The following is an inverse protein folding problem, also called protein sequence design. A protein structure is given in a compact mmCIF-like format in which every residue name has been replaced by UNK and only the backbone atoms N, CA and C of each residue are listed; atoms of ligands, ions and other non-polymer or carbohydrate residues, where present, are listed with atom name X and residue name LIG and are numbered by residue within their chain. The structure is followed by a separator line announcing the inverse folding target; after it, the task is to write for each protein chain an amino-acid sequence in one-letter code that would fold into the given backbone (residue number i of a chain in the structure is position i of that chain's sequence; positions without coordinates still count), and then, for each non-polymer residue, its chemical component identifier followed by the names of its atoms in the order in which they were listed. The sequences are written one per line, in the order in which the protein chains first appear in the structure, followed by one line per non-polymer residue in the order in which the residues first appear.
data_IF_027030280110
#
_entry.id   IF_027030280110
#
_cell.length_a   1.000
_cell.length_b   1.000
_cell.length_c   1.000
_cell.angle_alpha   90.00
_cell.angle_beta   90.00
_cell.angle_gamma   90.00
#
_symmetry.space_group_name_H-M   'P 1'
#
loop_
_entity.id
_entity.type
_entity.pdbx_description
1 polymer ?
#
# COMPACT_ATOMS: atom_id res chain seq x y z
N UNK A 1 26.82 39.33 19.45
CA UNK A 1 27.19 38.55 18.57
C UNK A 1 26.53 37.47 17.96
N UNK A 2 25.98 37.22 17.39
CA UNK A 2 25.48 36.46 16.15
C UNK A 2 26.40 35.87 14.95
N UNK A 3 26.04 34.30 15.83
CA UNK A 3 26.23 33.25 14.11
C UNK A 3 25.48 32.45 13.57
N UNK A 4 25.12 33.49 12.14
CA UNK A 4 24.78 32.51 11.32
C UNK A 4 25.01 31.01 10.81
N UNK A 5 24.73 30.48 10.96
CA UNK A 5 24.33 28.76 10.27
C UNK A 5 23.80 28.96 9.03
N UNK A 6 24.44 28.50 8.04
CA UNK A 6 23.84 29.05 6.11
C UNK A 6 23.29 27.60 6.54
N UNK A 7 22.08 27.41 6.42
CA UNK A 7 21.75 26.05 5.79
C UNK A 7 20.90 26.52 4.37
N UNK A 8 20.98 25.33 2.90
CA UNK A 8 20.39 25.64 1.89
C UNK A 8 19.16 25.02 2.17
N UNK A 9 18.08 26.39 2.47
CA UNK A 9 16.80 25.68 2.42
C UNK A 9 16.13 26.10 1.09
N UNK A 10 16.29 24.86 -0.24
CA UNK A 10 15.47 24.25 -1.40
C UNK A 10 14.00 24.83 -0.37
N UNK A 11 13.56 26.25 -1.69
CA UNK A 11 12.10 26.74 -1.92
C UNK A 11 11.13 25.94 -2.23
N UNK A 12 10.04 25.57 -1.71
CA UNK A 12 9.29 24.94 -2.47
C UNK A 12 9.19 24.65 -4.81
N UNK A 13 9.50 26.23 -4.41
CA UNK A 13 9.32 26.78 -5.65
C UNK A 13 10.95 26.34 -6.27
N UNK A 14 11.70 26.16 -5.75
CA UNK A 14 13.30 25.90 -6.67
C UNK A 14 13.05 23.83 -6.58
N UNK A 15 12.43 23.44 -5.57
CA UNK A 15 12.10 21.90 -6.14
C UNK A 15 11.13 21.57 -7.05
N UNK A 16 10.10 22.94 -7.35
CA UNK A 16 9.20 22.30 -8.34
C UNK A 16 10.11 22.37 -9.60
N UNK A 17 10.94 23.90 -9.77
CA UNK A 17 11.98 24.03 -10.99
C UNK A 17 12.84 22.89 -11.45
N UNK A 18 13.22 22.74 -10.27
CA UNK A 18 14.52 20.99 -10.59
C UNK A 18 13.70 19.68 -11.26
N UNK A 19 12.67 19.52 -10.45
CA UNK A 19 11.76 18.55 -11.39
C UNK A 19 10.87 18.96 -12.52
N UNK A 20 10.65 19.98 -12.85
CA UNK A 20 9.69 20.62 -14.13
C UNK A 20 10.86 20.31 -15.13
N UNK A 21 12.49 21.25 -14.88
CA UNK A 21 12.97 21.57 -16.01
C UNK A 21 13.89 20.69 -17.19
N UNK A 22 13.26 18.79 -15.56
CA UNK A 22 14.12 18.19 -17.09
C UNK A 22 13.45 17.61 -18.21
N UNK A 23 11.93 18.26 -18.36
CA UNK A 23 11.20 18.47 -19.89
C UNK A 23 10.76 19.69 -21.16
N UNK A 24 11.29 20.44 -20.78
CA UNK A 24 11.04 21.68 -21.74
C UNK A 24 12.40 22.33 -22.10
N UNK A 25 12.94 21.82 -23.11
CA UNK A 25 14.05 22.69 -23.98
C UNK A 25 13.41 22.86 -25.24
N UNK A 26 12.90 23.51 -25.88
CA UNK A 26 12.57 24.31 -27.09
C UNK A 26 12.29 25.90 -26.95
N UNK A 27 13.32 26.07 -28.01
CA UNK A 27 13.85 27.34 -28.53
C UNK A 27 12.97 28.66 -28.91
N UNK A 28 13.86 29.60 -28.41
CA UNK A 28 13.39 30.80 -28.28
C UNK A 28 14.58 32.05 -28.08
N UNK A 29 14.78 32.77 -29.27
CA UNK A 29 16.29 33.78 -29.38
C UNK A 29 15.35 34.82 -29.08
N UNK A 30 16.42 36.21 -28.40
CA UNK A 30 15.85 36.88 -28.55
C UNK A 30 17.09 38.06 -27.39
N UNK A 31 18.22 38.48 -28.15
CA UNK A 31 19.53 39.19 -27.61
C UNK A 31 18.83 40.77 -26.60
N UNK A 32 19.69 40.25 -25.72
CA UNK A 32 20.28 41.41 -25.29
C UNK A 32 21.45 41.81 -23.96
N UNK A 33 22.96 41.90 -23.64
CA UNK A 33 23.02 42.52 -22.35
C UNK A 33 24.07 41.35 -21.62
N UNK A 34 24.95 40.71 -22.19
CA UNK A 34 25.78 40.08 -21.27
C UNK A 34 26.63 40.64 -20.32
N UNK A 35 26.46 40.06 -18.62
CA UNK A 35 27.54 40.26 -17.80
C UNK A 35 27.98 38.85 -17.54
N UNK A 36 29.17 38.36 -18.01
CA UNK A 36 30.20 36.97 -18.09
C UNK A 36 29.70 36.88 -16.61
N UNK A 37 28.98 35.63 -15.72
CA UNK A 37 29.29 35.20 -14.35
C UNK A 37 30.38 33.85 -15.55
N UNK A 38 31.61 33.43 -14.51
CA UNK A 38 31.60 32.29 -14.61
C UNK A 38 31.21 31.01 -14.45
N UNK A 39 31.04 30.38 -15.89
CA UNK A 39 29.84 29.24 -15.74
C UNK A 39 31.22 28.00 -15.15
N UNK A 40 30.84 27.50 -13.92
CA UNK A 40 31.31 26.22 -13.46
C UNK A 40 30.58 25.05 -14.24
N UNK A 41 31.30 24.49 -14.88
CA UNK A 41 30.89 22.86 -15.16
C UNK A 41 29.38 22.32 -14.67
N UNK A 42 28.55 22.48 -15.30
CA UNK A 42 27.11 21.48 -14.73
C UNK A 42 27.50 19.89 -14.71
N UNK A 43 28.12 19.34 -13.67
CA UNK A 43 28.11 18.36 -13.26
C UNK A 43 26.47 17.69 -13.50
N UNK A 44 26.37 16.86 -14.71
CA UNK A 44 25.18 16.73 -14.73
C UNK A 44 24.11 16.05 -13.73
N UNK A 45 23.69 16.81 -13.22
CA UNK A 45 22.73 15.68 -12.10
C UNK A 45 22.48 14.94 -12.48
N UNK A 46 22.62 13.46 -12.23
CA UNK A 46 21.90 11.85 -12.95
C UNK A 46 20.81 12.60 -12.04
N UNK A 47 19.02 12.50 -12.89
CA UNK A 47 17.93 12.92 -12.65
C UNK A 47 17.97 11.28 -12.09
N UNK A 48 17.73 11.56 -10.21
CA UNK A 48 17.12 10.79 -9.87
C UNK A 48 16.39 9.25 -10.08
N UNK A 49 16.80 7.94 -10.06
CA UNK A 49 15.81 7.07 -10.59
C UNK A 49 15.21 6.77 -9.26
N UNK A 50 14.04 6.00 -9.73
CA UNK A 50 13.14 5.04 -9.13
C UNK A 50 14.12 3.90 -8.23
N UNK A 51 13.90 3.92 -6.93
CA UNK A 51 15.36 2.61 -6.49
C UNK A 51 13.89 1.29 -6.65
N UNK A 52 14.95 -0.01 -7.15
CA UNK A 52 14.33 -1.12 -7.26
C UNK A 52 14.51 -2.08 -6.49
N UNK A 53 13.73 -3.15 -6.19
CA UNK A 53 14.68 -4.46 -5.25
C UNK A 53 13.88 -5.41 -5.92
N UNK A 54 14.75 -6.59 -6.18
CA UNK A 54 13.95 -7.93 -6.05
C UNK A 54 12.96 -8.31 -5.42
N UNK A 55 11.56 -8.70 -6.27
CA UNK A 55 10.39 -9.13 -5.76
C UNK A 55 10.32 -10.89 -5.45
N UNK A 56 11.63 -11.34 -4.22
CA UNK A 56 11.74 -12.24 -4.35
C UNK A 56 12.05 -13.24 -4.86
N UNK A 57 12.10 -14.64 -5.11
CA UNK A 57 12.18 -15.32 -5.91
C UNK A 57 11.97 -15.26 -7.59
N UNK A 58 11.61 -14.34 -7.78
CA UNK A 58 10.92 -14.12 -9.53
C UNK A 58 11.84 -13.27 -10.48
N UNK A 59 12.75 -13.87 -9.86
CA UNK A 59 13.78 -12.73 -10.53
C UNK A 59 13.68 -10.71 -10.71
N UNK A 60 12.53 -10.63 -11.11
CA UNK A 60 12.20 -9.30 -11.47
C UNK A 60 12.38 -8.19 -10.26
N UNK A 61 13.20 -7.33 -10.93
CA UNK A 61 13.26 -5.55 -10.02
C UNK A 61 12.36 -4.58 -10.11
N UNK A 62 11.43 -4.27 -8.85
CA UNK A 62 10.08 -4.02 -8.98
C UNK A 62 10.24 -2.36 -8.05
N UNK A 63 9.58 -1.48 -8.97
CA UNK A 63 10.00 -0.15 -7.80
C UNK A 63 9.77 -0.01 -6.69
N UNK A 64 10.49 0.65 -5.75
CA UNK A 64 10.06 0.49 -4.24
C UNK A 64 8.70 1.06 -4.10
N UNK A 65 8.04 1.90 -4.83
CA UNK A 65 6.65 2.44 -4.83
C UNK A 65 5.81 2.28 -6.29
N UNK A 66 4.99 1.41 -5.54
CA UNK A 66 3.87 0.83 -6.65
C UNK A 66 2.55 1.88 -6.23
N UNK A 67 2.00 1.82 -7.76
CA UNK A 67 0.45 2.83 -8.11
C UNK A 67 -0.24 1.95 -7.35
N UNK A 68 -1.30 2.23 -6.12
CA UNK A 68 -2.82 1.06 -6.20
C UNK A 68 -3.62 1.96 -6.70
N UNK A 69 -4.72 1.25 -7.42
CA UNK A 69 -4.86 2.16 -8.51
C UNK A 69 -6.75 1.84 -7.92
N UNK A 70 -7.21 1.80 -6.71
CA UNK A 70 -8.56 1.75 -6.42
C UNK A 70 -8.98 3.55 -5.84
N UNK A 71 -9.34 4.54 -7.21
CA UNK A 71 -9.50 5.46 -7.99
C UNK A 71 -10.38 5.49 -8.82
N UNK A 72 -10.54 6.61 -9.30
CA UNK A 72 -10.88 6.78 -10.91
C UNK A 72 -10.14 6.82 -11.41
N UNK A 73 -9.35 5.69 -12.16
CA UNK A 73 -8.41 5.83 -13.36
C UNK A 73 -8.58 6.02 -14.26
N UNK A 74 -9.94 5.54 -14.79
CA UNK A 74 -10.72 6.44 -16.37
C UNK A 74 -10.75 7.90 -16.74
N UNK A 75 -10.50 8.52 -15.66
CA UNK A 75 -10.49 10.25 -16.08
C UNK A 75 -8.47 10.93 -15.83
N UNK A 76 -8.45 9.63 -14.87
CA UNK A 76 -6.78 10.14 -14.91
C UNK A 76 -5.82 9.61 -15.12
N UNK A 77 -5.82 9.60 -16.48
CA UNK A 77 -4.62 8.79 -17.55
C UNK A 77 -4.01 9.57 -17.62
N UNK A 78 -3.54 11.21 -17.35
CA UNK A 78 -2.43 11.85 -17.15
C UNK A 78 -1.51 11.90 -15.98
N UNK A 79 -2.11 11.27 -15.03
CA UNK A 79 -1.67 10.87 -13.96
C UNK A 79 -0.49 9.38 -13.99
N UNK A 80 -1.39 8.52 -14.40
CA UNK A 80 -1.12 7.21 -15.49
C UNK A 80 0.78 7.74 -16.00
N UNK A 81 0.05 8.72 -16.75
CA UNK A 81 1.24 8.49 -18.04
C UNK A 81 3.08 9.27 -17.24
N UNK A 82 2.18 10.15 -16.33
CA UNK A 82 3.49 11.09 -15.21
C UNK A 82 3.87 10.13 -14.18
N UNK A 83 2.90 8.89 -13.59
CA UNK A 83 3.81 7.76 -12.65
C UNK A 83 4.89 7.03 -13.43
N UNK A 84 4.70 6.59 -14.74
CA UNK A 84 5.20 5.69 -15.37
C UNK A 84 6.41 7.06 -15.72
N UNK A 85 6.05 8.33 -15.74
CA UNK A 85 7.40 8.81 -16.37
C UNK A 85 8.44 9.20 -15.17
N UNK A 86 7.96 9.18 -13.97
CA UNK A 86 8.42 8.75 -12.88
C UNK A 86 9.10 7.84 -12.14
N UNK A 87 9.04 6.74 -12.76
CA UNK A 87 9.62 5.22 -12.52
C UNK A 87 8.67 4.34 -11.88
N UNK A 88 7.27 4.75 -11.65
CA UNK A 88 6.33 3.97 -10.19
C UNK A 88 5.61 2.98 -11.77
N UNK A 89 6.29 1.87 -11.46
CA UNK A 89 5.73 1.22 -13.07
C UNK A 89 5.16 -0.23 -12.45
N UNK A 90 5.10 -0.14 -11.21
CA UNK A 90 3.96 -1.43 -10.38
C UNK A 90 3.00 -0.59 -10.22
N UNK A 91 1.93 -1.40 -11.24
CA UNK A 91 0.57 -0.88 -11.16
C UNK A 91 -0.08 -2.25 -10.50
N UNK A 92 -1.04 -1.95 -9.28
CA UNK A 92 -1.79 -2.51 -8.84
C UNK A 92 -3.51 -2.28 -9.06
N UNK A 93 -4.17 -3.21 -9.06
CA UNK A 93 -5.95 -2.89 -9.03
C UNK A 93 -6.55 -4.76 -8.94
N UNK A 94 -7.74 -4.70 -8.90
CA UNK A 94 -8.47 -6.06 -8.61
C UNK A 94 -9.78 -5.49 -9.26
N UNK A 95 -10.23 -7.25 -9.70
CA UNK A 95 -11.62 -7.16 -10.36
C UNK A 95 -12.73 -6.16 -9.91
N UNK A 96 -12.77 -6.18 -8.81
CA UNK A 96 -13.99 -5.23 -7.97
C UNK A 96 -13.69 -4.12 -7.39
N UNK A 97 -12.36 -3.18 -8.38
CA UNK A 97 -12.30 -1.68 -8.13
C UNK A 97 -12.88 -1.28 -8.39
N UNK A 98 -13.91 0.23 -8.21
CA UNK A 98 -14.93 0.41 -8.66
C UNK A 98 -15.59 -0.57 -10.04
N UNK A 99 -15.84 -1.79 -9.22
CA UNK A 99 -16.72 -2.74 -10.44
C UNK A 99 -15.83 -2.78 -11.42
N UNK A 100 -14.97 -3.14 -11.79
CA UNK A 100 -13.78 -2.88 -12.94
C UNK A 100 -13.46 -1.96 -13.38
N UNK A 101 -14.07 -0.79 -13.19
CA UNK A 101 -13.53 0.24 -13.67
C UNK A 101 -12.18 0.90 -13.72
N UNK A 102 -11.37 0.50 -12.46
CA UNK A 102 -10.33 0.55 -12.44
C UNK A 102 -9.18 -0.27 -13.08
N UNK A 103 -9.36 -1.86 -13.79
CA UNK A 103 -9.09 -2.17 -14.78
C UNK A 103 -9.46 -1.60 -16.34
N UNK A 104 -10.79 -1.24 -16.05
CA UNK A 104 -10.66 -0.38 -17.40
C UNK A 104 -9.84 1.14 -17.76
N UNK A 105 -9.75 1.61 -16.86
CA UNK A 105 -9.00 2.67 -16.54
C UNK A 105 -7.51 2.76 -17.12
N UNK A 106 -6.80 1.40 -16.32
CA UNK A 106 -5.71 0.62 -16.98
C UNK A 106 -5.77 0.24 -18.55
N UNK A 107 -6.71 -0.18 -18.93
CA UNK A 107 -7.00 -1.39 -20.39
C UNK A 107 -7.22 0.45 -21.29
N UNK A 108 -7.77 1.23 -20.86
CA UNK A 108 -7.60 2.71 -21.61
C UNK A 108 -6.44 3.41 -21.96
N UNK A 109 -5.48 3.39 -20.92
CA UNK A 109 -4.09 3.75 -21.07
C UNK A 109 -3.53 3.06 -22.06
N UNK A 110 -3.22 1.53 -21.98
CA UNK A 110 -2.61 0.19 -22.33
C UNK A 110 -2.80 0.63 -24.02
N UNK A 111 -4.00 0.53 -24.29
CA UNK A 111 -4.85 0.90 -25.45
C UNK A 111 -4.34 1.93 -26.48
N UNK A 112 -3.98 3.00 -25.93
CA UNK A 112 -3.31 4.36 -26.23
C UNK A 112 -1.64 4.41 -25.82
N UNK A 113 -1.01 3.30 -25.24
CA UNK A 113 0.13 3.72 -25.22
C UNK A 113 0.74 1.68 -24.94
N UNK A 114 1.14 1.08 -25.91
CA UNK A 114 0.94 -0.30 -26.19
C UNK A 114 2.09 -0.17 -25.88
N UNK A 115 3.33 0.07 -26.04
CA UNK A 115 4.36 -0.01 -25.86
C UNK A 115 4.76 -0.11 -23.66
N UNK A 116 4.00 0.82 -23.40
CA UNK A 116 3.90 1.11 -22.08
C UNK A 116 3.68 -0.75 -21.15
N UNK A 117 3.01 -1.26 -21.46
CA UNK A 117 2.80 -2.55 -21.13
C UNK A 117 3.64 -3.38 -20.90
N UNK A 118 4.76 -3.20 -21.68
CA UNK A 118 5.75 -3.89 -21.41
C UNK A 118 6.63 -3.58 -20.65
N UNK A 119 6.32 -2.03 -20.01
CA UNK A 119 7.07 -1.38 -18.93
C UNK A 119 6.89 -2.08 -17.32
N UNK A 120 5.31 -1.81 -17.63
CA UNK A 120 4.63 -1.99 -16.71
C UNK A 120 4.62 -3.57 -15.79
N UNK A 121 5.09 -3.56 -14.70
CA UNK A 121 4.57 -4.63 -13.72
C UNK A 121 3.02 -4.80 -13.34
N UNK A 122 2.18 -5.35 -14.05
CA UNK A 122 1.04 -5.22 -13.98
C UNK A 122 0.33 -6.11 -12.57
N UNK A 123 -0.14 -5.62 -11.68
CA UNK A 123 -1.01 -6.84 -11.08
C UNK A 123 -2.58 -6.90 -10.68
N UNK A 124 -3.40 -7.85 -10.77
CA UNK A 124 -4.54 -7.49 -10.77
C UNK A 124 -4.79 -8.93 -9.54
N UNK A 125 -6.48 -9.19 -9.01
CA UNK A 125 -6.82 -9.62 -8.20
C UNK A 125 -7.87 -10.46 -8.05
N UNK A 126 -8.24 -11.23 -7.78
CA UNK A 126 -9.98 -12.45 -7.58
C UNK A 126 -9.89 -12.94 -6.32
N UNK A 127 -11.06 -12.43 -6.11
CA UNK A 127 -11.88 -12.87 -5.10
C UNK A 127 -12.21 -15.12 -4.87
N UNK A 128 -11.73 -15.63 -4.42
CA UNK A 128 -11.66 -16.81 -4.44
C UNK A 128 -13.08 -17.28 -4.34
N UNK A 129 -14.22 -16.50 -3.92
CA UNK A 129 -15.29 -16.52 -4.13
C UNK A 129 -15.79 -16.55 -5.52
N UNK A 130 -17.29 -16.60 -5.70
CA UNK A 130 -18.11 -16.08 -6.92
C UNK A 130 -17.39 -16.84 -8.29
N UNK A 131 -18.06 -18.29 -8.68
CA UNK A 131 -17.86 -18.92 -9.64
C UNK A 131 -16.53 -18.90 -10.58
N UNK A 132 -16.26 -19.19 -11.54
CA UNK A 132 -15.36 -19.68 -12.62
C UNK A 132 -14.35 -18.41 -12.39
N UNK A 133 -12.88 -19.12 -11.74
CA UNK A 133 -11.71 -17.80 -11.58
C UNK A 133 -11.53 -18.11 -13.38
N UNK A 134 -11.30 -18.96 -14.04
CA UNK A 134 -10.62 -18.79 -15.29
C UNK A 134 -11.41 -17.33 -15.91
N UNK A 135 -12.69 -17.71 -16.29
CA UNK A 135 -13.41 -16.45 -16.81
C UNK A 135 -13.55 -15.38 -16.24
N UNK A 136 -13.27 -15.10 -14.89
CA UNK A 136 -13.15 -13.97 -14.29
C UNK A 136 -12.27 -13.29 -14.49
N UNK A 137 -10.78 -13.92 -14.48
CA UNK A 137 -9.44 -13.50 -15.07
C UNK A 137 -9.94 -13.16 -16.21
N UNK A 138 -10.49 -13.86 -17.46
CA UNK A 138 -10.26 -13.57 -19.03
C UNK A 138 -11.22 -11.87 -18.92
N UNK A 139 -12.42 -12.09 -18.05
CA UNK A 139 -13.04 -10.64 -17.95
C UNK A 139 -11.83 -9.52 -17.40
N UNK A 140 -10.91 -10.07 -16.58
CA UNK A 140 -9.80 -8.67 -15.73
C UNK A 140 -9.09 -8.36 -17.00
N UNK A 141 -8.63 -9.22 -17.77
CA UNK A 141 -7.64 -9.45 -18.64
C UNK A 141 -7.92 -8.32 -19.96
N UNK A 142 -10.06 -8.74 -20.58
CA UNK A 142 -10.09 -7.93 -21.44
C UNK A 142 -10.77 -6.59 -20.78
N UNK A 143 -10.84 -6.12 -19.77
CA UNK A 143 -11.01 -5.04 -18.99
C UNK A 143 -9.53 -3.99 -19.31
N UNK A 144 -9.10 -5.14 -19.05
CA UNK A 144 -7.10 -4.18 -18.86
C UNK A 144 -6.47 -4.04 -20.77
N UNK A 145 -7.05 -4.60 -21.49
CA UNK A 145 -6.68 -4.48 -22.63
C UNK A 145 -5.69 -5.26 -23.09
N UNK A 146 -5.22 -6.63 -22.21
CA UNK A 146 -3.89 -7.10 -22.21
C UNK A 146 -4.36 -8.17 -22.20
N UNK A 147 -3.36 -9.79 -22.50
CA UNK A 147 -3.45 -10.55 -22.48
C UNK A 147 -2.60 -11.34 -21.15
N UNK A 148 -2.40 -10.63 -20.04
CA UNK A 148 -1.46 -11.23 -19.24
C UNK A 148 -1.57 -9.99 -18.23
N UNK A 149 -0.60 -10.92 -16.88
CA UNK A 149 -0.75 -9.37 -15.65
C UNK A 149 1.04 -10.18 -15.50
N UNK A 150 1.19 -9.41 -15.02
CA UNK A 150 2.65 -9.53 -14.50
C UNK A 150 2.72 -11.01 -12.98
N UNK A 151 1.54 -10.29 -12.20
CA UNK A 151 1.28 -10.76 -11.10
C UNK A 151 0.02 -11.01 -10.62
N UNK A 152 -0.78 -12.15 -10.66
CA UNK A 152 -2.19 -12.84 -10.25
C UNK A 152 -2.47 -13.08 -8.34
N UNK A 153 -3.43 -12.32 -8.14
CA UNK A 153 -3.31 -12.85 -6.66
C UNK A 153 -4.73 -12.93 -5.89
N UNK A 154 -4.74 -14.15 -5.16
CA UNK A 154 -6.09 -14.32 -4.71
C UNK A 154 -6.27 -13.07 -3.74
N UNK A 155 -7.56 -12.68 -3.94
CA UNK A 155 -8.04 -11.36 -2.98
C UNK A 155 -8.35 -11.83 -1.54
N UNK A 156 -7.57 -11.22 -0.65
CA UNK A 156 -8.14 -11.22 0.99
C UNK A 156 -8.19 -12.22 2.03
N UNK A 157 -6.89 -13.34 1.79
CA UNK A 157 -7.14 -14.22 2.22
C UNK A 157 -7.44 -13.84 3.92
N UNK A 158 -7.87 -14.61 4.42
CA UNK A 158 -8.00 -15.10 6.03
C UNK A 158 -7.59 -16.10 6.81
N UNK A 159 -6.96 -16.93 5.71
CA UNK A 159 -5.98 -18.19 6.53
C UNK A 159 -5.38 -18.62 5.38
N UNK A 160 -4.26 -19.30 5.43
CA UNK A 160 -3.40 -19.91 4.79
C UNK A 160 -4.30 -21.22 4.02
N UNK A 161 -5.20 -22.46 4.53
CA UNK A 161 -5.74 -23.22 4.41
C UNK A 161 -6.87 -22.69 3.06
N UNK A 162 -6.89 -21.72 2.82
CA UNK A 162 -7.37 -21.15 1.67
C UNK A 162 -6.91 -21.29 0.12
N UNK A 163 -5.61 -20.82 0.53
CA UNK A 163 -4.72 -21.25 -0.89
C UNK A 163 -4.17 -22.78 -0.73
N UNK A 164 -5.37 -23.58 -1.51
CA UNK A 164 -5.64 -25.31 -1.86
C UNK A 164 -5.03 -25.61 -2.07
N UNK A 165 -4.76 -26.85 -2.58
CA UNK A 165 -4.07 -27.72 -4.01
C UNK A 165 -4.27 -27.63 -5.07
N UNK A 166 -6.12 -27.14 -5.05
CA UNK A 166 -7.09 -26.71 -5.99
C UNK A 166 -6.70 -25.29 -6.99
N UNK A 167 -6.34 -24.12 -6.25
CA UNK A 167 -5.45 -23.25 -6.33
C UNK A 167 -4.41 -23.60 -6.84
N UNK A 168 -3.42 -24.08 -6.46
CA UNK A 168 -2.11 -24.12 -7.00
C UNK A 168 -2.31 -24.41 -8.29
N UNK A 169 -2.83 -25.87 -8.63
CA UNK A 169 -2.97 -26.58 -10.05
C UNK A 169 -3.73 -25.21 -11.00
N UNK A 170 -4.63 -24.60 -10.49
CA UNK A 170 -5.45 -23.53 -11.35
C UNK A 170 -4.21 -22.21 -11.67
N UNK A 171 -3.47 -22.03 -11.04
CA UNK A 171 -2.63 -21.30 -10.55
C UNK A 171 -1.26 -21.28 -11.88
N UNK A 172 -0.76 -22.47 -11.59
CA UNK A 172 0.29 -23.38 -12.79
C UNK A 172 -0.24 -23.40 -14.04
N UNK A 173 -1.70 -23.50 -14.55
CA UNK A 173 -2.50 -23.94 -15.43
C UNK A 173 -2.63 -22.39 -16.35
N UNK A 174 -3.05 -21.13 -14.88
CA UNK A 174 -2.65 -19.78 -15.93
C UNK A 174 -1.34 -19.47 -15.87
N UNK A 175 -0.20 -19.73 -15.59
CA UNK A 175 1.02 -19.13 -15.95
C UNK A 175 1.32 -19.95 -17.06
N UNK A 176 1.19 -21.16 -17.50
CA UNK A 176 1.56 -22.25 -18.68
C UNK A 176 0.32 -20.94 -19.75
N UNK A 177 -0.48 -21.26 -19.72
CA UNK A 177 -1.74 -20.24 -20.65
C UNK A 177 -0.95 -18.92 -20.64
N UNK A 178 0.19 -18.18 -19.92
CA UNK A 178 0.66 -17.04 -20.49
C UNK A 178 -0.19 -16.10 -19.70
N UNK A 179 -1.26 -16.20 -19.16
CA UNK A 179 -2.15 -15.01 -18.37
C UNK A 179 -1.98 -14.58 -16.83
N UNK A 180 -0.29 -15.04 -16.30
CA UNK A 180 -0.14 -14.52 -15.04
C UNK A 180 1.51 -14.60 -15.24
N UNK A 181 2.61 -14.38 -15.41
CA UNK A 181 3.70 -14.76 -14.87
C UNK A 181 4.15 -15.16 -13.92
N UNK A 182 3.34 -14.47 -12.26
CA UNK A 182 3.81 -14.58 -11.00
C UNK A 182 1.88 -15.03 -10.20
N UNK A 183 2.00 -15.48 -9.17
CA UNK A 183 1.41 -16.27 -8.40
C UNK A 183 1.06 -16.12 -7.20
N UNK A 184 0.34 -15.53 -6.11
CA UNK A 184 0.30 -15.25 -5.01
C UNK A 184 -1.13 -15.19 -4.25
N UNK A 185 -1.06 -14.25 -3.16
CA UNK A 185 -2.30 -13.70 -2.52
C UNK A 185 -2.36 -12.38 -1.74
N UNK A 186 -3.09 -11.83 -1.38
CA UNK A 186 -2.96 -11.00 -0.95
C UNK A 186 -3.97 -10.87 0.60
N UNK A 187 -3.90 -9.93 1.77
CA UNK A 187 -4.21 -10.19 3.00
C UNK A 187 -4.26 -9.11 3.93
N UNK A 188 -4.93 -8.85 4.78
CA UNK A 188 -5.15 -7.83 5.87
C UNK A 188 -5.38 -8.64 7.36
N UNK A 189 -5.56 -9.89 7.41
CA UNK A 189 -6.02 -10.74 8.46
C UNK A 189 -4.70 -11.57 8.66
N UNK A 190 -4.69 -11.92 9.69
CA UNK A 190 -3.74 -13.04 10.51
C UNK A 190 -2.56 -13.53 9.57
N UNK A 191 -1.78 -11.88 9.05
CA UNK A 191 -0.96 -11.73 8.38
C UNK A 191 0.44 -12.44 8.60
N UNK A 192 0.48 -13.08 9.84
CA UNK A 192 1.83 -13.74 10.55
C UNK A 192 1.32 -14.87 10.29
N UNK A 193 0.57 -15.83 10.26
CA UNK A 193 -0.19 -16.86 9.86
C UNK A 193 0.07 -17.15 8.69
N UNK A 194 -0.60 -16.01 7.50
CA UNK A 194 -0.70 -16.81 6.45
C UNK A 194 0.85 -16.33 5.78
N UNK A 195 1.56 -15.53 6.10
CA UNK A 195 3.12 -15.20 5.47
C UNK A 195 3.57 -16.19 5.69
N UNK A 196 3.62 -17.03 7.40
CA UNK A 196 4.63 -17.82 7.84
C UNK A 196 3.77 -19.15 6.96
N UNK A 197 2.79 -19.41 6.57
CA UNK A 197 2.13 -20.62 5.85
C UNK A 197 2.84 -20.35 4.16
N UNK A 198 2.64 -19.31 3.45
CA UNK A 198 2.85 -18.60 2.40
C UNK A 198 4.65 -19.21 2.57
N UNK A 199 5.52 -19.01 3.17
CA UNK A 199 7.16 -19.56 3.41
C UNK A 199 6.95 -21.31 3.21
N UNK A 200 6.07 -21.55 3.45
CA UNK A 200 5.78 -23.49 3.57
C UNK A 200 5.40 -24.05 1.71
N UNK A 201 4.63 -22.86 1.41
CA UNK A 201 4.47 -23.40 -0.21
C UNK A 201 5.27 -22.93 -1.17
N UNK A 202 5.92 -24.10 -1.83
CA UNK A 202 7.09 -23.47 -2.83
C UNK A 202 6.47 -22.96 -4.20
N UNK A 203 5.13 -22.81 -4.38
CA UNK A 203 4.67 -22.19 -5.56
C UNK A 203 3.87 -20.98 -5.19
N UNK A 204 4.08 -20.32 -4.22
CA UNK A 204 3.71 -18.83 -4.01
C UNK A 204 4.89 -18.21 -4.13
N UNK A 205 4.78 -17.21 -5.23
CA UNK A 205 5.81 -16.50 -5.89
C UNK A 205 5.87 -14.75 -4.76
N UNK A 206 4.82 -14.20 -4.60
CA UNK A 206 4.64 -13.23 -3.88
C UNK A 206 3.22 -12.93 -2.85
N UNK A 207 3.57 -12.21 -1.79
CA UNK A 207 2.13 -11.86 -0.98
C UNK A 207 2.14 -10.36 -0.72
N UNK A 208 0.89 -9.72 -1.00
CA UNK A 208 0.44 -8.50 -0.48
C UNK A 208 -0.13 -8.63 0.70
N UNK A 209 0.47 -7.89 1.57
CA UNK A 209 0.04 -7.93 3.13
C UNK A 209 0.06 -6.64 3.74
N UNK A 210 -1.23 -6.46 4.67
CA UNK A 210 -0.84 -5.01 5.55
C UNK A 210 0.53 -4.81 6.19
N UNK A 211 1.49 -3.87 6.00
CA UNK A 211 2.80 -3.59 6.57
C UNK A 211 2.84 -1.95 7.04
N UNK A 212 2.94 -1.88 8.25
CA UNK A 212 3.28 -0.28 8.52
C UNK A 212 3.64 -0.54 10.23
N UNK A 213 4.25 0.56 10.57
CA UNK A 213 4.74 1.28 11.60
C UNK A 213 4.09 1.04 13.01
N UNK A 214 2.48 0.70 12.52
CA UNK A 214 1.65 0.05 14.00
C UNK A 214 2.06 -1.57 14.00
N UNK A 215 2.29 -2.43 13.19
CA UNK A 215 2.53 -3.81 12.81
C UNK A 215 3.84 -4.44 12.94
N UNK A 216 4.70 -3.82 12.48
CA UNK A 216 6.27 -3.80 11.92
C UNK A 216 7.24 -4.06 13.26
N UNK A 217 6.28 -3.78 14.52
CA UNK A 217 7.60 -4.16 15.22
C UNK A 217 7.20 -5.66 16.10
N UNK A 218 5.84 -6.05 15.91
CA UNK A 218 5.74 -6.89 16.38
C UNK A 218 6.36 -8.30 15.97
N UNK A 219 7.00 -9.08 17.29
CA UNK A 219 8.12 -10.09 17.45
C UNK A 219 7.37 -11.24 15.89
N UNK A 220 6.04 -11.58 15.74
CA UNK A 220 5.40 -12.81 14.90
C UNK A 220 5.46 -12.07 13.55
N UNK A 221 5.19 -10.76 13.47
CA UNK A 221 5.68 -9.93 12.08
C UNK A 221 7.12 -10.35 11.18
N UNK A 222 7.96 -10.06 12.45
CA UNK A 222 9.58 -10.62 12.24
C UNK A 222 9.70 -11.81 11.70
N UNK A 223 9.06 -12.58 12.71
CA UNK A 223 9.70 -14.62 12.68
C UNK A 223 9.43 -14.51 10.48
N UNK A 224 7.95 -14.07 11.00
CA UNK A 224 7.12 -14.36 8.95
C UNK A 224 7.62 -13.66 7.92
N UNK A 225 8.68 -12.48 7.78
CA UNK A 225 9.25 -11.95 7.33
C UNK A 225 10.35 -12.92 6.79
N UNK A 226 11.00 -13.00 7.83
CA UNK A 226 12.27 -13.68 7.91
C UNK A 226 12.10 -15.00 7.53
N UNK A 227 11.03 -15.52 7.91
CA UNK A 227 10.16 -16.93 6.84
C UNK A 227 10.17 -16.60 5.24
N UNK A 228 9.61 -15.88 5.02
CA UNK A 228 9.03 -15.31 3.86
C UNK A 228 10.88 -15.18 2.86
N UNK A 229 11.49 -14.17 3.09
CA UNK A 229 12.87 -14.26 2.72
C UNK A 229 13.58 -15.46 2.78
N UNK A 230 13.59 -16.16 3.43
CA UNK A 230 14.83 -17.55 3.04
C UNK A 230 13.93 -18.14 2.46
N UNK A 231 12.71 -18.73 2.08
CA UNK A 231 11.63 -19.29 1.57
C UNK A 231 11.55 -18.27 -0.28
N UNK A 232 12.24 -17.09 -0.22
CA UNK A 232 11.87 -16.59 -1.85
C UNK A 232 10.89 -15.77 -2.09
N UNK A 233 9.79 -15.63 -1.03
CA UNK A 233 8.57 -15.16 -1.07
C UNK A 233 8.69 -13.80 -1.79
N UNK A 234 8.03 -13.36 -2.63
CA UNK A 234 7.99 -11.53 -2.57
C UNK A 234 7.24 -10.92 -1.59
N UNK A 235 7.48 -9.58 -1.03
CA UNK A 235 6.88 -9.17 -0.27
C UNK A 235 6.60 -7.71 -0.80
N UNK A 236 4.53 -7.08 -0.36
CA UNK A 236 4.49 -6.04 -0.98
C UNK A 236 3.90 -5.24 -0.01
N UNK A 237 4.34 -4.56 0.90
CA UNK A 237 3.42 -3.83 1.87
C UNK A 237 2.33 -2.90 0.91
N UNK A 238 0.91 -3.01 1.46
CA UNK A 238 -0.11 -2.30 1.24
C UNK A 238 -0.54 -1.51 2.64
N UNK A 239 -1.60 -0.59 2.71
CA UNK A 239 -2.17 0.17 3.84
C UNK A 239 -0.98 0.97 4.50
N UNK A 240 0.38 1.46 4.32
CA UNK A 240 1.25 1.77 4.65
C UNK A 240 1.63 2.38 5.37
N UNK A 241 0.35 3.68 5.56
CA UNK A 241 0.55 4.94 6.22
C UNK A 241 -0.27 4.85 7.38
N UNK A 242 -1.25 3.73 7.55
CA UNK A 242 -1.89 3.22 8.24
C UNK A 242 -3.18 3.92 9.05
N UNK A 243 -3.53 4.84 7.77
CA UNK A 243 -4.45 5.62 7.81
C UNK A 243 -4.43 7.03 8.95
N UNK A 244 -5.08 7.60 9.43
CA UNK A 244 -4.79 8.38 10.89
C UNK A 244 -5.55 7.93 11.52
N UNK A 245 -4.36 6.88 12.42
CA UNK A 245 -4.76 6.48 13.90
C UNK A 245 -5.20 7.61 14.76
N UNK A 246 -5.69 7.38 16.14
CA UNK A 246 -5.97 8.76 16.87
C UNK A 246 -7.06 9.51 16.52
N UNK A 247 -8.22 9.55 17.81
CA UNK A 247 -9.34 10.55 17.73
C UNK A 247 -8.88 11.70 17.04
N UNK A 248 -9.58 12.93 16.74
CA UNK A 248 -9.00 13.95 16.62
C UNK A 248 -9.09 14.77 17.95
N UNK A 249 -8.79 14.35 18.78
CA UNK A 249 -9.18 15.04 20.51
C UNK A 249 -8.08 14.54 21.14
N UNK A 250 -7.29 13.23 20.33
CA UNK A 250 -5.69 12.64 20.99
C UNK A 250 -4.52 13.47 20.33
N UNK A 251 -4.63 14.84 20.72
CA UNK A 251 -3.12 15.65 20.75
C UNK A 251 -2.30 14.73 21.62
N UNK A 252 -1.50 14.00 20.86
CA UNK A 252 -0.61 13.57 21.80
C UNK A 252 0.57 14.03 21.68
N UNK A 253 1.31 13.96 22.36
CA UNK A 253 3.02 14.55 22.56
C UNK A 253 3.71 13.95 21.41
N UNK A 254 3.36 13.03 21.48
CA UNK A 254 4.36 11.61 20.42
C UNK A 254 4.03 12.27 19.15
N UNK A 255 2.71 12.68 18.69
CA UNK A 255 2.12 12.79 17.35
C UNK A 255 2.74 14.38 17.23
N UNK A 256 2.72 15.25 18.10
CA UNK A 256 3.41 16.17 17.63
C UNK A 256 4.64 16.69 17.70
N UNK A 257 5.56 15.76 18.40
CA UNK A 257 6.73 15.91 18.16
C UNK A 257 7.47 14.73 16.70
N UNK A 258 6.41 13.86 16.39
CA UNK A 258 6.86 13.16 15.02
C UNK A 258 6.19 13.79 14.13
N UNK A 259 5.80 14.90 14.04
CA UNK A 259 5.40 15.85 13.14
C UNK A 259 6.44 16.91 13.21
N UNK A 260 6.57 17.15 14.61
CA UNK A 260 8.07 18.60 14.05
C UNK A 260 9.07 18.04 13.34
N UNK A 261 9.54 16.50 14.04
CA UNK A 261 10.55 16.59 13.34
C UNK A 261 10.83 16.35 11.96
N UNK A 262 9.68 15.29 11.35
CA UNK A 262 9.43 15.33 10.00
C UNK A 262 9.54 16.35 9.48
N UNK A 263 8.64 17.18 9.70
CA UNK A 263 8.63 18.72 9.37
C UNK A 263 9.89 19.33 8.85
N UNK A 264 10.74 19.32 10.24
CA UNK A 264 11.82 20.37 10.01
C UNK A 264 13.08 19.39 9.10
N UNK A 265 12.81 18.29 8.64
CA UNK A 265 12.86 17.29 7.36
C UNK A 265 12.65 17.77 5.88
N UNK A 266 11.92 18.92 5.88
CA UNK A 266 11.06 18.41 4.66
C UNK A 266 9.66 17.63 4.47
N UNK A 267 9.87 16.78 5.49
CA UNK A 267 9.21 15.63 4.99
C UNK A 267 7.03 15.95 6.23
N UNK A 268 6.09 15.34 4.96
CA UNK A 268 5.00 15.64 6.25
C UNK A 268 4.90 14.04 6.81
N UNK A 269 4.12 13.87 7.72
CA UNK A 269 4.07 12.88 8.63
C UNK A 269 3.45 11.57 7.97
N UNK A 270 2.73 11.69 6.52
CA UNK A 270 2.99 10.51 5.70
C UNK A 270 3.72 10.39 4.73
N UNK A 271 4.53 10.70 4.35
CA UNK A 271 5.85 10.66 3.89
C UNK A 271 6.81 9.80 4.70
N UNK A 272 7.07 10.29 6.33
CA UNK A 272 7.54 9.73 7.15
C UNK A 272 7.41 8.01 7.66
N UNK A 273 5.55 7.94 7.15
CA UNK A 273 4.89 6.43 7.36
C UNK A 273 5.38 5.79 6.52
N UNK A 274 5.85 5.92 5.13
CA UNK A 274 6.23 5.55 3.94
C UNK A 274 7.85 5.01 4.17
N UNK A 275 8.68 6.19 4.57
CA UNK A 275 10.39 5.84 4.55
C UNK A 275 10.00 5.08 5.41
N UNK A 276 9.56 4.51 6.61
CA UNK A 276 9.28 3.20 7.97
C UNK A 276 9.58 2.15 7.09
N UNK A 277 8.60 2.10 6.03
CA UNK A 277 8.33 0.91 5.36
C UNK A 277 9.84 0.35 4.95
N UNK A 278 10.25 1.26 3.77
CA UNK A 278 10.97 1.45 2.93
C UNK A 278 12.97 0.98 3.32
N UNK A 279 12.36 1.40 4.75
CA UNK A 279 13.79 1.33 5.85
C UNK A 279 14.06 -0.58 6.21
N UNK A 280 13.04 -1.40 6.01
CA UNK A 280 12.88 -2.94 6.02
C UNK A 280 13.23 -3.30 4.27
N UNK A 281 14.70 -3.66 3.96
CA UNK A 281 15.02 -4.38 3.07
C UNK A 281 13.95 -6.03 2.30
N UNK A 282 13.66 -6.09 3.03
CA UNK A 282 12.45 -7.29 2.98
C UNK A 282 11.03 -7.22 2.22
N UNK A 283 11.18 -5.65 2.43
CA UNK A 283 10.05 -5.24 1.24
C UNK A 283 10.42 -4.99 0.10
N UNK A 284 10.05 -5.50 -0.77
CA UNK A 284 10.31 -5.30 -2.16
C UNK A 284 9.38 -4.17 -2.79
N UNK A 285 8.03 -3.92 -2.45
CA UNK A 285 7.70 -2.54 -2.84
C UNK A 285 6.37 -2.42 -1.70
N UNK A 286 6.56 -1.05 -2.20
CA UNK A 286 5.36 -0.52 -1.51
C UNK A 286 4.09 0.13 -2.36
N UNK A 287 2.69 -0.54 -2.12
CA UNK A 287 2.04 -0.27 -2.88
C UNK A 287 0.70 0.91 -2.38
N UNK A 288 0.32 1.94 -3.24
CA UNK A 288 -0.27 3.33 -2.14
C UNK A 288 -0.83 4.01 -2.79
N UNK A 289 -1.99 4.22 -2.76
CA UNK A 289 -3.65 4.96 -2.94
C UNK A 289 -3.14 6.39 -3.66
N UNK A 290 -2.48 6.63 -4.91
CA UNK A 290 -2.07 8.43 -5.19
C UNK A 290 -3.00 8.61 -6.21
N UNK A 291 -4.59 9.44 -5.71
CA UNK A 291 -5.40 9.83 -6.55
C UNK A 291 -5.51 10.81 -7.36
N UNK A 292 -3.79 11.32 -6.88
CA UNK A 292 -3.56 12.60 -7.73
C UNK A 292 -1.93 13.29 -7.76
N UNK A 293 -1.89 14.11 -8.69
CA UNK A 293 -0.70 14.36 -8.87
C UNK A 293 -0.14 14.89 -8.00
N UNK A 294 -0.96 15.85 -6.65
CA UNK A 294 -0.01 16.29 -5.40
C UNK A 294 0.68 14.97 -4.61
N UNK A 295 0.07 13.71 -4.18
CA UNK A 295 -0.14 13.12 -3.55
C UNK A 295 0.96 11.99 -4.46
N UNK A 296 0.76 11.73 -5.57
CA UNK A 296 1.64 10.94 -6.33
C UNK A 296 3.23 11.98 -5.96
N UNK A 297 3.40 12.85 -6.33
CA UNK A 297 4.47 13.74 -6.23
C UNK A 297 5.32 13.74 -4.89
N UNK A 298 4.84 13.83 -3.99
CA UNK A 298 4.55 13.79 -2.69
C UNK A 298 4.87 11.84 -2.62
N UNK A 299 4.47 11.51 -2.36
CA UNK A 299 5.31 10.13 -2.58
C UNK A 299 6.22 9.65 -3.15
N UNK A 300 6.85 10.00 -4.66
CA UNK A 300 8.08 10.17 -5.31
C UNK A 300 9.21 10.60 -5.05
N UNK A 301 8.98 11.94 -3.91
CA UNK A 301 9.96 12.55 -4.02
C UNK A 301 10.45 11.66 -2.41
N UNK A 302 9.46 11.00 -1.26
CA UNK A 302 9.63 10.47 -0.42
C UNK A 302 10.68 9.39 -0.74
N UNK A 303 10.43 8.48 -1.73
CA UNK A 303 10.69 7.33 -2.08
C UNK A 303 12.51 7.47 -2.96
N UNK A 304 12.28 8.83 -3.86
CA UNK A 304 13.68 9.10 -4.54
C UNK A 304 14.77 9.75 -2.97
N UNK A 305 14.45 10.24 -2.26
CA UNK A 305 15.06 10.85 -0.71
C UNK A 305 15.85 9.30 0.07
N UNK A 306 16.65 8.95 -0.57
CA UNK A 306 17.80 7.62 0.26
C UNK A 306 18.05 7.93 1.22
N UNK A 307 17.87 9.14 1.81
CA UNK A 307 18.29 9.60 3.58
C UNK A 307 17.78 8.59 4.69
N UNK A 308 18.48 7.68 5.11
CA UNK A 308 17.63 7.32 6.58
C UNK A 308 17.34 7.66 7.62
N UNK A 309 16.34 7.20 8.26
CA UNK A 309 15.87 7.85 9.05
C UNK A 309 16.67 7.59 10.77
N UNK A 310 16.75 8.71 11.61
CA UNK A 310 17.81 8.68 12.25
C UNK A 310 16.90 7.79 13.93
N UNK A 311 17.88 7.58 14.39
CA UNK A 311 17.89 6.78 15.30
C UNK A 311 15.97 7.21 16.35
N UNK A 312 15.84 8.65 16.62
CA UNK A 312 14.80 9.26 17.31
C UNK A 312 13.90 9.52 16.28
N UNK A 313 14.10 9.30 14.72
CA UNK A 313 12.72 9.27 14.34
C UNK A 313 12.12 7.76 14.28
N UNK A 314 12.96 7.11 13.91
CA UNK A 314 12.66 5.17 14.32
C UNK A 314 11.77 5.45 15.98
N UNK A 315 12.78 5.77 16.75
CA UNK A 315 11.61 5.72 18.19
C UNK A 315 10.49 6.48 18.23
N UNK A 316 10.11 8.19 17.88
CA UNK A 316 9.04 8.42 17.58
C UNK A 316 8.01 8.31 16.62
N UNK A 317 8.21 7.40 16.06
CA UNK A 317 7.43 6.68 14.93
C UNK A 317 6.85 5.42 16.31
N UNK A 318 7.97 5.05 17.13
CA UNK A 318 7.52 3.62 17.88
C UNK A 318 6.44 4.10 19.00
N UNK A 319 7.01 5.22 19.42
CA UNK A 319 5.82 5.59 20.30
C UNK A 319 4.79 6.22 19.96
N UNK A 320 4.72 6.87 18.85
CA UNK A 320 3.42 6.99 18.41
C UNK A 320 2.54 5.65 17.98
N UNK A 321 3.05 5.31 17.49
CA UNK A 321 2.54 3.35 17.18
C UNK A 321 1.66 2.82 18.75
N UNK A 322 2.85 3.01 19.94
CA UNK A 322 2.20 2.56 20.89
C UNK A 322 1.21 3.68 21.82
N UNK A 323 1.15 4.84 22.08
CA UNK A 323 0.09 5.53 22.29
C UNK A 323 -1.27 5.37 21.39
N UNK A 324 -1.37 5.32 19.70
CA UNK A 324 -1.87 5.04 19.24
C UNK A 324 -3.01 3.76 19.09
N UNK A 325 -2.11 2.70 19.11
CA UNK A 325 -2.20 1.35 19.70
C UNK A 325 -3.77 0.59 19.76
N UNK A 326 -4.50 1.17 20.83
CA UNK A 326 -5.86 0.89 20.71
C UNK A 326 -7.20 1.40 20.25
N UNK A 327 -6.19 2.08 18.95
CA UNK A 327 -7.26 2.91 18.17
C UNK A 327 -7.21 2.41 16.89
N UNK A 328 -5.56 0.87 16.33
CA UNK A 328 -5.90 0.46 15.30
C UNK A 328 -5.71 -0.71 15.47
N UNK A 329 -6.92 -1.57 14.86
CA UNK A 329 -7.06 -2.92 14.40
C UNK A 329 -5.60 -3.69 13.87
N UNK A 330 -5.00 -4.50 14.26
CA UNK A 330 -4.01 -5.29 13.79
C UNK A 330 -4.39 -6.22 12.84
N UNK A 331 -5.40 -6.78 13.03
CA UNK A 331 -5.94 -7.64 11.64
C UNK A 331 -6.16 -9.14 11.96
N UNK A 332 -5.36 -9.43 13.52
CA UNK A 332 -5.04 -10.86 14.03
C UNK A 332 -6.82 -11.46 14.82
N UNK A 333 -7.58 -11.65 13.21
CA UNK A 333 -8.89 -12.20 13.37
C UNK A 333 -8.92 -13.20 14.54
N UNK A 334 -7.93 -13.89 13.74
CA UNK A 334 -8.23 -15.43 14.58
C UNK A 334 -8.13 -15.37 16.53
N UNK A 335 -7.53 -14.66 16.90
CA UNK A 335 -7.86 -14.58 18.58
C UNK A 335 -9.35 -13.52 18.86
N UNK A 336 -9.76 -12.94 18.16
CA UNK A 336 -10.78 -12.36 18.55
C UNK A 336 -12.12 -12.70 18.41
N UNK A 337 -12.09 -13.74 16.67
CA UNK A 337 -12.76 -14.70 15.98
C UNK A 337 -13.32 -15.80 17.42
N UNK A 338 -12.31 -16.27 17.66
CA UNK A 338 -12.32 -17.93 18.28
C UNK A 338 -12.83 -17.32 19.83
N UNK A 339 -12.59 -16.10 20.29
CA UNK A 339 -13.03 -15.28 21.62
C UNK A 339 -14.75 -15.36 21.40
N UNK A 340 -15.05 -15.08 20.94
CA UNK A 340 -16.61 -15.09 20.35
C UNK A 340 -17.07 -16.01 19.67
N UNK A 341 -16.27 -17.32 19.95
CA UNK A 341 -16.73 -18.82 19.23
C UNK A 341 -17.42 -18.38 17.70
N UNK A 342 -16.79 -17.92 16.83
CA UNK A 342 -16.65 -17.47 15.69
C UNK A 342 -18.11 -16.54 14.88
N UNK A 343 -19.46 -16.06 16.20
CA UNK A 343 -20.15 -15.64 15.95
C UNK A 343 -20.42 -14.68 14.89
N UNK A 344 -19.68 -13.47 14.74
CA UNK A 344 -19.26 -12.45 14.11
C UNK A 344 -17.53 -12.36 13.57
N UNK A 345 -17.20 -11.86 12.23
CA UNK A 345 -16.22 -11.22 12.15
C UNK A 345 -15.41 -10.26 12.47
N UNK A 346 -15.15 -10.38 13.52
CA UNK A 346 -14.52 -8.99 14.71
C UNK A 346 -13.78 -8.33 14.05
N UNK A 347 -12.67 -8.67 13.44
CA UNK A 347 -11.21 -8.03 12.96
C UNK A 347 -11.84 -7.21 11.18
N UNK A 348 -13.37 -7.94 10.53
CA UNK A 348 -13.52 -7.41 9.30
C UNK A 348 -14.50 -5.98 9.77
N UNK A 349 -15.38 -6.29 10.32
CA UNK A 349 -15.89 -5.10 11.41
C UNK A 349 -15.19 -3.66 11.31
N UNK A 350 -14.38 -4.05 12.50
CA UNK A 350 -13.30 -3.33 12.86
C UNK A 350 -12.57 -2.49 11.40
N UNK A 351 -12.24 -3.11 10.47
CA UNK A 351 -10.92 -3.01 9.22
C UNK A 351 -12.50 -2.22 8.19
N UNK A 352 -13.77 -2.35 8.12
CA UNK A 352 -14.51 -1.30 7.74
C UNK A 352 -14.94 0.09 8.53
N UNK A 353 -14.82 0.28 9.89
CA UNK A 353 -14.90 1.29 10.69
C UNK A 353 -13.31 2.01 10.54
N UNK A 354 -12.61 1.53 10.11
CA UNK A 354 -10.82 2.04 9.91
C UNK A 354 -11.17 2.50 8.74
N UNK A 355 -11.51 1.95 7.68
CA UNK A 355 -12.01 2.47 6.24
C UNK A 355 -12.98 4.45 6.45
N UNK A 356 -14.10 3.55 7.30
CA UNK A 356 -14.55 5.42 7.47
C UNK A 356 -13.83 5.76 8.41
N UNK A 357 -13.11 6.04 9.15
CA UNK A 357 -12.49 6.67 10.33
C UNK A 357 -10.95 7.59 10.06
N UNK A 358 -10.19 6.71 9.28
CA UNK A 358 -8.88 7.02 8.98
C UNK A 358 -8.35 6.53 7.73
N UNK A 359 -8.67 6.33 6.82
CA UNK A 359 -8.91 6.25 5.44
C UNK A 359 -9.16 7.01 4.21
N UNK A 360 -10.71 7.91 5.20
CA UNK A 360 -10.87 8.58 4.59
C UNK A 360 -11.71 7.74 3.21
N UNK A 361 -12.39 6.98 3.51
CA UNK A 361 -12.71 6.11 2.38
C UNK A 361 -14.56 5.41 3.12
N UNK A 362 -15.43 6.56 3.33
CA UNK A 362 -16.85 6.06 4.25
C UNK A 362 -17.48 4.96 3.07
N UNK A 363 -17.43 5.60 1.62
CA UNK A 363 -18.47 4.61 0.62
C UNK A 363 -17.62 3.11 0.71
N UNK A 364 -16.29 2.76 0.55
CA UNK A 364 -15.91 1.65 0.93
C UNK A 364 -16.02 1.01 1.78
N UNK A 365 -16.47 1.54 3.11
CA UNK A 365 -16.51 1.15 4.48
C UNK A 365 -18.36 0.38 4.34
N UNK A 366 -18.82 1.33 4.29
CA UNK A 366 -20.28 0.80 4.03
C UNK A 366 -20.61 -0.06 3.08
N UNK A 367 -20.27 -0.09 1.41
CA UNK A 367 -20.02 -1.22 1.12
C UNK A 367 -19.48 -2.39 1.53
N UNK A 368 -18.25 -2.52 1.85
CA UNK A 368 -17.70 -3.44 2.42
C UNK A 368 -18.43 -4.41 3.43
N UNK A 369 -18.89 -3.52 4.22
CA UNK A 369 -19.84 -4.19 5.46
C UNK A 369 -20.88 -4.43 4.74
N UNK A 370 -21.71 -3.79 3.51
CA UNK A 370 -23.34 -4.01 3.52
C UNK A 370 -23.15 -5.91 2.90
N UNK A 371 -21.80 -6.10 2.37
CA UNK A 371 -21.57 -7.42 2.06
C UNK A 371 -21.11 -8.54 2.92
N UNK A 372 -21.05 -8.28 4.16
CA UNK A 372 -21.59 -9.53 5.31
C UNK A 372 -23.07 -9.52 5.54
N UNK A 373 -23.02 -11.00 5.88
CA UNK A 373 -24.70 -11.62 5.81
C UNK A 373 -25.11 -10.53 7.02
N UNK A 374 -26.49 -10.91 6.50
CA UNK A 374 -27.40 -9.42 7.35
C UNK A 374 -27.97 -10.26 8.64
N UNK A 375 -27.37 -11.56 8.54
CA UNK A 375 -27.75 -12.43 10.07
C UNK A 375 -27.11 -11.74 11.18
N UNK A 376 -25.85 -11.90 10.00
CA UNK A 376 -23.95 -11.50 10.97
C UNK A 376 -24.32 -9.79 11.34
N UNK A 377 -24.59 -8.85 10.45
CA UNK A 377 -25.03 -7.43 10.80
C UNK A 377 -25.88 -7.37 12.21
N UNK A 378 -27.24 -8.08 12.22
CA UNK A 378 -28.25 -7.85 13.46
C UNK A 378 -27.17 -8.29 14.76
N UNK A 379 -26.48 -9.20 14.61
CA UNK A 379 -25.89 -9.94 15.86
C UNK A 379 -25.02 -9.19 16.43
N UNK A 380 -24.34 -7.97 15.72
CA UNK A 380 -23.03 -7.40 16.33
C UNK A 380 -23.23 -6.61 17.66
N UNK A 381 -24.71 -5.99 17.76
CA UNK A 381 -24.97 -5.38 19.16
C UNK A 381 -25.19 -6.62 20.05
N UNK A 382 -25.47 -7.63 19.78
CA UNK A 382 -25.94 -8.74 21.10
C UNK A 382 -24.56 -9.92 21.52
N UNK A 383 -23.61 -9.67 20.74
CA UNK A 383 -22.40 -10.08 21.09
C UNK A 383 -21.57 -9.75 22.29
N UNK A 384 -21.14 -10.91 23.32
CA UNK A 384 -20.22 -10.31 24.65
C UNK A 384 -19.34 -10.58 24.03
N UNK A 385 -18.55 -8.97 23.74
CA UNK A 385 -16.97 -8.98 23.63
C UNK A 385 -15.73 -8.93 24.65
N UNK A 386 -16.49 -9.64 25.79
CA UNK A 386 -15.59 -9.34 27.08
C UNK A 386 -14.17 -10.30 26.72
N UNK A 387 -14.26 -11.58 26.32
CA UNK A 387 -13.17 -12.07 26.13
C UNK A 387 -12.22 -11.40 25.15
N UNK A 388 -13.30 -11.52 24.44
CA UNK A 388 -12.41 -10.81 22.58
C UNK A 388 -11.59 -9.17 23.11
N UNK A 389 -12.26 -8.88 23.93
CA UNK A 389 -11.46 -7.15 24.65
C UNK A 389 -10.15 -8.16 24.95
N UNK A 390 -10.18 -8.33 26.16
CA UNK A 390 -9.42 -9.38 26.90
C UNK A 390 -7.98 -9.83 26.44
N UNK A 391 -8.36 -11.00 25.39
CA UNK A 391 -7.31 -11.22 24.66
C UNK A 391 -7.08 -10.43 23.59
N UNK A 392 -7.88 -9.44 23.05
CA UNK A 392 -6.89 -8.32 21.86
C UNK A 392 -5.56 -7.60 22.36
N UNK A 393 -4.31 -8.19 21.44
CA UNK A 393 -3.23 -7.65 21.77
C UNK A 393 -2.95 -6.02 21.76
N UNK A 394 -4.04 -5.17 20.74
CA UNK A 394 -3.88 -3.68 20.94
C UNK A 394 -5.30 -3.07 22.31
N UNK A 395 -5.94 -4.07 22.69
CA UNK A 395 -6.52 -3.38 23.91
C UNK A 395 -7.11 -2.26 23.68
N UNK A 396 -8.00 -2.84 22.31
CA UNK A 396 -9.24 -2.42 21.74
C UNK A 396 -10.85 -3.23 22.60
N UNK A 397 -11.55 -1.57 22.61
CA UNK A 397 -12.82 -1.67 23.31
C UNK A 397 -13.59 -1.85 22.28
N UNK A 398 -13.68 -3.67 22.20
CA UNK A 398 -14.04 -4.22 20.81
C UNK A 398 -15.77 -3.85 21.11
N UNK A 399 -16.77 -4.21 21.84
CA UNK A 399 -17.84 -3.95 22.04
C UNK A 399 -18.52 -2.63 21.82
N UNK A 400 -17.63 -1.29 21.74
CA UNK A 400 -18.15 -0.08 21.88
C UNK A 400 -17.68 0.39 20.04
N UNK A 401 -16.83 -0.61 19.70
CA UNK A 401 -16.59 -0.25 18.23
C UNK A 401 -17.47 -0.87 17.48
N UNK A 402 -18.17 -1.84 18.11
CA UNK A 402 -19.27 -2.49 17.08
C UNK A 402 -20.24 -1.82 17.48
N UNK A 403 -20.41 -1.46 18.34
CA UNK A 403 -21.71 -0.06 18.16
C UNK A 403 -21.48 1.28 17.41
N UNK A 404 -20.60 1.77 17.49
CA UNK A 404 -19.93 2.59 16.65
C UNK A 404 -20.20 1.73 15.14
N UNK A 405 -19.92 0.83 14.36
CA UNK A 405 -19.87 0.32 13.82
C UNK A 405 -21.21 0.28 12.95
N UNK A 406 -22.02 -0.17 13.85
CA UNK A 406 -23.79 -0.40 13.71
C UNK A 406 -23.99 1.22 12.79
N UNK A 407 -23.51 2.41 13.92
CA UNK A 407 -24.14 3.75 13.86
C UNK A 407 -24.26 4.60 12.42
N UNK A 408 -22.39 4.44 12.10
CA UNK A 408 -22.21 4.48 10.59
C UNK A 408 -22.11 4.13 10.10
N UNK A 409 -21.90 2.74 9.63
CA UNK A 409 -21.83 1.73 8.54
C UNK A 409 -23.05 1.34 8.15
N UNK A 410 -24.12 1.43 8.79
CA UNK A 410 -25.53 0.86 8.24
C UNK A 410 -26.17 1.94 7.12
#
# INVERSE_FOLDING_TARGET
MSLKAKGTDLTRREFVTTVGLAGLAIAGAGATGAMAVPEQPAGAVQAATMPKRKLGKTGVDVPILGLGGMFDIINDQLLLKQAMKWGVTYWDTAEGYGNGLSEAGFGRFFSRNPEARKEIFQVTKLNPQGGNLTERLDKCLQRMQTNYVDLLLIFSLTAIEEMTPALKDWGAEMKKAGKCKFFGFSTHTNMEDCLLGAARLDWIDAVMFTYNFQVMNNPRMKEALNACEKSGVGLVAMKSQAGRPGHPEISGEAKLEMVERFLKRGFTDKQAKLKIVWENPQISSLCSKMPNLTILSANVAAALDQTKLSREEFDSLRRYALETKSDYCAGCGKICQEAVDGAVPVNEVLRCLMYHRYYGEPELARLTFAGLPEDVRQRLTEVDYSQAEQACPRGLAIASLMRQAMEVLV
#
